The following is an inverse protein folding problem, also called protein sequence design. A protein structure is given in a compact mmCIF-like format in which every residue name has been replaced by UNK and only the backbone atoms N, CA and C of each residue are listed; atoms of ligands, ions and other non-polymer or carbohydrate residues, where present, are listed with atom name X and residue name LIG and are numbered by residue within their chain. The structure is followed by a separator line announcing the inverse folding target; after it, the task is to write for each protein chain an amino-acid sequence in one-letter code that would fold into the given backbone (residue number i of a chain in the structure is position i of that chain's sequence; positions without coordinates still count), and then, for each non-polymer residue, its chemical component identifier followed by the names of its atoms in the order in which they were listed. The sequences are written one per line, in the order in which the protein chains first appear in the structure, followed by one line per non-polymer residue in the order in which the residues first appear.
data_IF_784534774999
#
_entry.id   IF_784534774999
#
_cell.length_a   1.000
_cell.length_b   1.000
_cell.length_c   1.000
_cell.angle_alpha   90.00
_cell.angle_beta   90.00
_cell.angle_gamma   90.00
#
_symmetry.space_group_name_H-M   'P 1'
#
loop_
_entity.id
_entity.type
_entity.pdbx_description
1 polymer ?
#
# COMPACT_ATOMS: atom_id res chain seq x y z
N UNK A 1 -35.13 -11.23 16.74
CA UNK A 1 -34.55 -9.67 15.51
C UNK A 1 -33.30 -9.70 16.09
N UNK A 2 -32.54 -9.56 15.18
CA UNK A 2 -31.01 -8.57 14.62
C UNK A 2 -29.82 -8.88 14.16
N UNK A 3 -30.49 -8.33 12.88
CA UNK A 3 -29.61 -8.83 11.34
C UNK A 3 -28.86 -8.12 11.90
N UNK A 4 -27.90 -8.99 11.93
CA UNK A 4 -25.94 -8.05 11.71
C UNK A 4 -26.20 -7.54 10.23
N UNK A 5 -26.50 -6.23 10.32
CA UNK A 5 -26.34 -5.16 9.21
C UNK A 5 -24.69 -5.21 8.82
N UNK A 6 -24.05 -6.51 8.08
CA UNK A 6 -22.60 -6.20 7.49
C UNK A 6 -22.90 -5.08 6.25
N UNK A 7 -22.91 -3.58 7.03
CA UNK A 7 -22.15 -3.23 5.93
C UNK A 7 -21.71 -3.48 4.77
N UNK A 8 -22.51 -4.14 3.66
CA UNK A 8 -21.51 -4.33 2.14
C UNK A 8 -20.33 -2.88 1.71
N UNK A 9 -18.78 -3.36 2.52
CA UNK A 9 -18.04 -1.91 1.73
C UNK A 9 -18.48 -2.28 0.28
N UNK A 10 -18.51 -0.71 0.06
CA UNK A 10 -18.79 -0.16 -1.60
C UNK A 10 -17.48 -0.62 -1.95
N UNK A 11 -17.33 -0.95 -2.88
CA UNK A 11 -15.94 -1.91 -3.60
C UNK A 11 -15.54 -1.27 -4.11
N UNK A 12 -15.58 0.05 -3.90
CA UNK A 12 -14.33 1.63 -3.74
C UNK A 12 -14.11 1.50 -2.46
N UNK A 13 -14.20 1.34 -1.66
CA UNK A 13 -14.11 0.92 0.18
C UNK A 13 -12.90 0.27 0.46
N UNK A 14 -13.19 -1.11 -0.12
CA UNK A 14 -12.73 -2.49 -0.35
C UNK A 14 -11.51 -2.34 -1.38
N UNK A 15 -11.17 -1.30 -2.37
CA UNK A 15 -10.36 -1.02 -3.26
C UNK A 15 -9.52 -0.03 -2.51
N UNK A 16 -9.73 0.79 -1.69
CA UNK A 16 -9.14 2.09 -0.97
C UNK A 16 -8.41 1.16 -0.11
N UNK A 17 -9.20 0.20 1.33
CA UNK A 17 -8.01 -0.68 2.01
C UNK A 17 -7.20 -1.39 1.42
N UNK A 18 -7.41 -1.97 0.26
CA UNK A 18 -6.56 -2.77 -0.10
C UNK A 18 -4.85 -1.97 -1.15
N UNK A 19 -5.33 -0.64 -1.21
CA UNK A 19 -3.70 0.22 -1.86
C UNK A 19 -3.61 0.62 -0.65
N UNK A 20 -4.08 0.84 0.65
CA UNK A 20 -3.58 1.23 2.16
C UNK A 20 -2.35 0.08 2.69
N UNK A 21 -3.10 -0.93 2.46
CA UNK A 21 -2.41 -2.15 2.54
C UNK A 21 -1.16 -2.38 1.86
N UNK A 22 -1.20 -2.59 0.55
CA UNK A 22 0.04 -1.65 -0.90
C UNK A 22 0.85 -1.20 -0.18
N UNK A 23 0.30 0.32 -0.04
CA UNK A 23 1.26 1.43 0.37
C UNK A 23 2.14 0.55 1.50
N UNK A 24 1.50 0.35 2.79
CA UNK A 24 2.39 0.05 4.27
C UNK A 24 2.90 -0.96 3.64
N UNK A 25 2.81 -1.78 2.98
CA UNK A 25 3.89 -3.19 2.17
C UNK A 25 5.26 -2.57 1.61
N UNK A 26 5.00 -1.70 0.67
CA UNK A 26 6.03 -0.58 -0.10
C UNK A 26 6.90 0.26 0.93
N UNK A 27 6.37 1.34 2.16
CA UNK A 27 6.78 1.95 2.35
C UNK A 27 7.35 0.69 3.29
N UNK A 28 7.42 -0.35 4.07
CA UNK A 28 8.40 -1.18 4.88
C UNK A 28 9.53 -1.64 4.07
N UNK A 29 8.89 -1.87 2.49
CA UNK A 29 10.13 -2.60 1.59
C UNK A 29 10.92 -1.07 1.51
N UNK A 30 10.70 0.07 1.50
CA UNK A 30 11.19 1.15 0.84
C UNK A 30 12.88 1.52 2.00
N UNK A 31 11.82 1.07 3.44
CA UNK A 31 12.81 1.44 4.46
C UNK A 31 14.08 0.33 4.58
N UNK A 32 13.76 -1.01 4.38
CA UNK A 32 14.47 -1.95 4.40
C UNK A 32 15.57 -1.45 3.38
N UNK A 33 15.14 -1.19 2.04
CA UNK A 33 16.34 -1.67 1.09
C UNK A 33 17.35 -0.12 1.20
N UNK A 34 16.69 1.01 1.54
CA UNK A 34 17.01 2.28 2.10
C UNK A 34 18.24 2.13 3.08
N UNK A 35 17.97 1.09 4.20
CA UNK A 35 18.62 1.42 5.72
C UNK A 35 19.99 0.27 5.24
N UNK A 36 19.73 -0.42 4.40
CA UNK A 36 21.20 -1.25 3.66
C UNK A 36 21.95 -0.93 2.46
N UNK A 37 22.80 -0.30 2.34
CA UNK A 37 23.55 -0.32 1.07
C UNK A 37 23.92 -1.45 0.29
N UNK A 38 24.07 -2.08 0.81
CA UNK A 38 24.49 -3.32 -0.08
C UNK A 38 23.04 -4.48 -0.42
N UNK A 39 22.04 -3.92 -0.14
CA UNK A 39 20.64 -4.45 -0.88
C UNK A 39 20.74 -4.42 -1.97
N UNK A 40 20.59 -5.96 -2.92
CA UNK A 40 20.14 -6.18 -4.05
C UNK A 40 19.26 -5.57 -4.51
N UNK A 41 18.27 -5.06 -4.50
CA UNK A 41 17.40 -3.94 -5.13
C UNK A 41 17.48 -2.33 -4.43
N UNK A 42 18.59 -2.01 -4.22
CA UNK A 42 19.00 -0.37 -3.76
C UNK A 42 19.25 0.01 -5.70
N UNK A 43 19.61 -0.48 -6.54
CA UNK A 43 19.43 0.30 -7.88
C UNK A 43 17.65 0.87 -8.48
N UNK A 44 16.57 -0.31 -7.68
CA UNK A 44 15.28 -0.09 -7.61
C UNK A 44 14.56 0.50 -6.72
N UNK A 45 15.50 1.21 -5.84
CA UNK A 45 14.65 1.88 -4.61
C UNK A 45 13.47 3.41 -5.72
N UNK A 46 14.09 3.62 -6.74
CA UNK A 46 12.89 5.30 -7.23
C UNK A 46 11.57 4.00 -7.73
N UNK A 47 11.62 3.07 -8.17
CA UNK A 47 10.26 2.39 -8.81
C UNK A 47 9.56 2.06 -7.63
N UNK A 48 10.12 1.85 -6.32
CA UNK A 48 9.12 1.04 -5.06
C UNK A 48 8.84 2.62 -4.89
N UNK A 49 9.56 3.92 -4.48
CA UNK A 49 8.91 4.99 -4.02
C UNK A 49 8.20 5.63 -4.98
N UNK A 50 7.60 5.14 -6.41
CA UNK A 50 6.42 5.22 -7.46
C UNK A 50 5.29 4.61 -7.58
N UNK A 51 5.71 3.52 -6.82
CA UNK A 51 4.56 2.69 -6.68
C UNK A 51 3.95 2.69 -5.30
N UNK A 52 4.81 3.52 -4.44
CA UNK A 52 4.39 3.82 -3.02
C UNK A 52 3.57 5.30 -3.17
N UNK A 53 3.64 6.22 -4.01
CA UNK A 53 3.27 7.25 -4.38
C UNK A 53 1.57 6.89 -4.92
N UNK A 54 1.59 5.76 -6.04
CA UNK A 54 0.16 5.31 -6.87
C UNK A 54 -0.70 4.49 -5.55
N UNK A 55 -0.15 3.94 -4.61
CA UNK A 55 -1.01 3.20 -3.93
C UNK A 55 -1.30 4.27 -3.16
N UNK A 56 -0.84 5.02 -2.41
CA UNK A 56 -1.29 6.45 -1.77
C UNK A 56 -2.28 7.08 -2.02
N UNK A 57 -2.21 7.29 -3.57
CA UNK A 57 -3.03 8.01 -4.46
C UNK A 57 -4.45 7.48 -4.61
N UNK A 58 -4.47 6.24 -4.71
CA UNK A 58 -5.52 5.09 -5.06
C UNK A 58 -5.95 5.03 -3.72
N UNK A 59 -5.33 4.86 -2.58
CA UNK A 59 -5.65 4.93 -1.78
C UNK A 59 -6.91 5.78 -0.96
N UNK A 60 -6.44 7.42 -1.60
CA UNK A 60 -7.02 8.38 -1.02
C UNK A 60 -8.03 8.86 -1.97
N UNK A 61 -8.36 8.09 -3.37
CA UNK A 61 -9.16 8.79 -4.44
C UNK A 61 -10.83 7.74 -4.01
#
# INVERSE_FOLDING_TARGET
MFGRNSRQQQPSEAFAAEEQNRGEGLARRIERIASDPKNPSRGSLPLYRMADRDALGNAAA
#
